data_IF_147914595949
#
_entry.id   IF_147914595949
#
_cell.length_a   1.000
_cell.length_b   1.000
_cell.length_c   1.000
_cell.angle_alpha   90.00
_cell.angle_beta   90.00
_cell.angle_gamma   90.00
#
_symmetry.space_group_name_H-M   'P 1'
#
loop_
_entity.id
_entity.type
_entity.pdbx_description
1 polymer ?
#
# COMPACT_ATOMS: atom_id res chain seq x y z
N UNK A 1 -19.03 11.90 10.63
CA UNK A 1 -17.10 11.62 10.66
C UNK A 1 -17.06 10.27 10.14
N UNK A 2 -17.27 10.13 9.07
CA UNK A 2 -16.85 8.63 8.60
C UNK A 2 -15.70 8.12 8.98
N UNK A 3 -15.39 6.99 9.82
CA UNK A 3 -13.83 6.99 10.04
C UNK A 3 -13.57 5.40 8.85
N UNK A 4 -12.37 5.49 8.49
CA UNK A 4 -11.91 4.47 7.66
C UNK A 4 -12.76 4.43 5.84
N UNK A 5 -12.24 3.55 5.12
CA UNK A 5 -12.51 3.12 3.94
C UNK A 5 -12.94 1.47 4.04
N UNK A 6 -14.37 1.74 3.59
CA UNK A 6 -15.23 0.07 2.94
C UNK A 6 -14.23 -0.60 2.02
N UNK A 7 -14.01 -1.44 2.21
CA UNK A 7 -13.09 -2.71 1.25
C UNK A 7 -13.61 -3.67 1.26
N UNK A 8 -13.36 -4.39 0.65
CA UNK A 8 -13.89 -5.86 -0.31
C UNK A 8 -12.50 -6.91 0.69
N UNK A 9 -13.04 -8.10 1.17
CA UNK A 9 -12.02 -9.09 1.47
C UNK A 9 -10.80 -9.48 0.50
N UNK A 10 -11.18 -9.47 -0.90
CA UNK A 10 -10.72 -9.59 -1.69
C UNK A 10 -11.09 -8.44 -2.97
N UNK A 11 -10.26 -7.33 -3.70
CA UNK A 11 -11.19 -6.74 -4.88
C UNK A 11 -12.05 -7.13 -5.81
N UNK A 12 -12.92 -7.21 -6.57
CA UNK A 12 -13.50 -7.97 -7.36
C UNK A 12 -12.66 -8.50 -8.93
N UNK A 13 -13.16 -9.55 -8.88
CA UNK A 13 -12.75 -10.85 -10.25
C UNK A 13 -11.15 -10.30 -9.76
N UNK A 14 -10.29 -10.31 -8.66
CA UNK A 14 -8.50 -10.83 -8.56
C UNK A 14 -8.16 -11.82 -7.72
N UNK A 15 -7.09 -12.33 -8.08
CA UNK A 15 -6.77 -13.26 -7.37
C UNK A 15 -6.11 -13.48 -6.03
N UNK A 16 -5.99 -12.38 -5.54
CA UNK A 16 -5.10 -12.08 -4.04
C UNK A 16 -6.10 -11.57 -3.27
N UNK A 17 -6.54 -12.09 -1.50
CA UNK A 17 -7.09 -10.69 -0.99
C UNK A 17 -6.33 -9.91 -0.25
N UNK A 18 -6.96 -8.75 0.08
CA UNK A 18 -6.28 -7.58 0.63
C UNK A 18 -5.62 -7.48 2.25
N UNK A 19 -5.62 -8.79 2.74
CA UNK A 19 -4.42 -9.43 3.26
C UNK A 19 -2.72 -9.19 2.70
N UNK A 20 -3.03 -9.11 1.73
CA UNK A 20 -1.50 -9.49 0.48
C UNK A 20 -0.83 -8.27 0.37
N UNK A 21 0.42 -7.87 0.35
CA UNK A 21 0.77 -6.72 -0.58
C UNK A 21 0.26 -6.52 -1.79
N UNK A 22 0.66 -7.56 -2.60
CA UNK A 22 0.68 -7.80 -4.22
C UNK A 22 -1.00 -7.70 -4.28
N UNK A 23 -2.13 -7.72 -3.68
CA UNK A 23 -3.46 -7.35 -3.53
C UNK A 23 -3.31 -6.06 -3.51
N UNK A 24 -3.03 -5.20 -2.61
CA UNK A 24 -2.82 -3.88 -2.30
C UNK A 24 -2.19 -2.85 -4.00
N UNK A 25 -1.08 -3.65 -4.00
CA UNK A 25 -0.77 -3.33 -5.61
C UNK A 25 -1.37 -3.00 -6.56
N UNK A 26 -2.00 -4.07 -6.93
CA UNK A 26 -2.81 -4.70 -7.87
C UNK A 26 -4.17 -4.00 -7.83
N UNK A 27 -4.67 -3.68 -6.88
CA UNK A 27 -5.84 -2.52 -6.36
C UNK A 27 -5.89 -1.47 -6.95
N UNK A 28 -4.52 -0.91 -6.86
CA UNK A 28 -4.03 0.89 -6.49
C UNK A 28 -3.60 1.07 -8.42
N UNK A 29 -3.36 0.22 -8.79
CA UNK A 29 -3.13 0.18 -10.19
C UNK A 29 -4.37 -0.11 -11.04
N UNK A 30 -5.25 -0.13 -11.21
CA UNK A 30 -6.40 0.05 -11.94
C UNK A 30 -6.86 0.52 -12.34
N UNK A 31 -7.24 1.14 -13.89
CA UNK A 31 -7.83 2.03 -14.40
C UNK A 31 -8.96 2.88 -13.72
N UNK A 32 -9.69 2.42 -12.64
CA UNK A 32 -10.75 2.79 -12.02
C UNK A 32 -10.57 3.53 -10.34
N UNK A 33 -9.23 3.36 -10.01
CA UNK A 33 -8.47 3.42 -8.87
C UNK A 33 -7.03 4.80 -9.26
N UNK A 34 -6.10 4.05 -9.75
CA UNK A 34 -5.11 4.79 -10.04
C UNK A 34 -4.76 5.50 -9.13
N UNK A 35 -4.14 4.76 -7.75
CA UNK A 35 -3.71 5.16 -6.61
C UNK A 35 -2.01 4.94 -6.27
N UNK A 36 -1.56 4.29 -7.40
CA UNK A 36 -0.66 3.97 -7.31
C UNK A 36 0.87 4.59 -7.66
N UNK A 37 1.66 5.33 -7.25
CA UNK A 37 2.93 6.25 -7.52
C UNK A 37 4.34 5.39 -7.13
N UNK A 38 4.87 5.47 -8.15
CA UNK A 38 6.17 4.79 -8.18
C UNK A 38 6.98 5.22 -7.46
N UNK A 39 8.46 5.32 -6.75
CA UNK A 39 9.01 6.09 -5.98
C UNK A 39 9.67 6.70 -6.97
N UNK A 40 9.76 8.20 -6.32
CA UNK A 40 10.53 8.92 -7.22
C UNK A 40 9.63 9.25 -8.40
N UNK A 41 8.46 9.48 -8.66
CA UNK A 41 7.85 9.64 -9.81
C UNK A 41 7.68 11.47 -9.84
N UNK A 42 7.89 12.13 -10.76
CA UNK A 42 8.17 12.94 -10.84
C UNK A 42 6.49 13.86 -10.38
N UNK A 43 6.33 14.93 -9.65
CA UNK A 43 5.13 15.36 -9.56
C UNK A 43 4.83 14.72 -8.06
N UNK A 44 5.26 13.88 -7.38
CA UNK A 44 4.34 13.08 -6.31
C UNK A 44 5.80 13.14 -4.84
N UNK A 45 4.68 13.69 -4.08
CA UNK A 45 5.68 14.06 -2.80
C UNK A 45 4.60 12.62 -1.94
N UNK A 46 5.39 11.55 -1.06
CA UNK A 46 5.18 10.93 -0.28
C UNK A 46 4.63 11.90 1.14
N UNK A 47 3.07 11.32 1.30
CA UNK A 47 2.52 12.01 3.21
C UNK A 47 2.51 11.33 3.86
N UNK A 48 1.61 11.83 5.31
CA UNK A 48 0.68 11.24 6.09
C UNK A 48 -0.17 10.09 5.84
N UNK A 49 -0.02 9.05 6.00
CA UNK A 49 -1.80 8.18 5.68
C UNK A 49 -1.49 7.38 4.33
N UNK A 50 -0.05 7.99 3.38
CA UNK A 50 0.38 7.26 2.12
C UNK A 50 0.04 5.54 2.84
N UNK A 51 0.13 4.75 1.81
CA UNK A 51 0.94 3.49 2.32
C UNK A 51 1.86 3.25 1.45
N UNK A 52 3.16 3.18 1.86
CA UNK A 52 4.43 2.39 1.52
C UNK A 52 4.43 1.12 1.38
N UNK A 53 4.90 0.77 -0.14
CA UNK A 53 5.03 -0.45 -0.75
C UNK A 53 6.64 -0.72 -0.98
N UNK A 54 7.38 -1.70 -0.20
CA UNK A 54 8.55 -1.69 -0.41
C UNK A 54 8.77 -2.87 -0.99
N UNK A 55 10.07 -3.23 -2.30
CA UNK A 55 10.45 -4.12 -2.92
C UNK A 55 11.81 -5.26 -2.28
N UNK A 56 11.68 -6.13 -1.98
CA UNK A 56 12.49 -6.96 -1.74
C UNK A 56 13.16 -6.23 -0.09
N UNK A 57 12.59 -6.03 0.83
CA UNK A 57 12.58 -5.41 2.18
C UNK A 57 13.48 -6.53 3.26
N UNK A 58 12.63 -7.56 2.98
CA UNK A 58 12.66 -8.95 4.11
C UNK A 58 12.87 -9.83 3.25
N UNK A 59 12.26 -9.61 1.82
CA UNK A 59 12.89 -11.76 1.23
C UNK A 59 13.19 -10.63 0.23
N UNK A 60 13.80 -11.94 -1.01
CA UNK A 60 13.98 -11.79 -2.15
C UNK A 60 12.65 -11.38 -3.02
N UNK A 61 11.46 -11.66 -2.28
CA UNK A 61 10.13 -11.86 -2.81
C UNK A 61 9.88 -10.23 -2.99
N UNK A 62 9.13 -10.29 -4.31
CA UNK A 62 8.91 -8.92 -4.70
C UNK A 62 7.45 -7.82 -4.00
N UNK A 63 7.42 -7.09 -4.00
CA UNK A 63 6.34 -6.56 -3.29
C UNK A 63 6.12 -7.25 -2.27
N UNK A 64 7.46 -7.49 -0.88
CA UNK A 64 7.30 -8.73 0.34
C UNK A 64 6.46 -7.40 1.63
N UNK A 65 6.84 -6.48 1.55
CA UNK A 65 6.38 -5.31 2.56
C UNK A 65 5.28 -4.01 2.81
N UNK A 66 4.88 -4.17 3.73
CA UNK A 66 4.10 -2.54 3.45
C UNK A 66 3.98 -1.97 5.13
N UNK A 67 3.54 -0.44 4.69
CA UNK A 67 3.62 0.35 5.89
C UNK A 67 2.79 1.36 5.63
N UNK A 68 2.52 2.18 6.85
CA UNK A 68 2.09 3.57 6.75
C UNK A 68 2.62 4.77 7.11
N UNK A 69 2.46 5.77 6.19
CA UNK A 69 3.72 6.89 6.58
C UNK A 69 2.93 7.57 7.72
N UNK A 70 3.62 7.61 8.58
CA UNK A 70 3.09 8.59 9.59
C UNK A 70 4.19 10.06 9.58
N UNK A 71 4.83 10.50 8.98
CA UNK A 71 5.68 11.74 8.63
C UNK A 71 6.41 11.49 7.70
N UNK A 72 7.12 12.27 7.02
CA UNK A 72 8.03 12.42 6.21
C UNK A 72 9.37 13.45 6.65
N UNK A 73 10.68 13.14 6.69
CA UNK A 73 11.38 13.91 6.49
C UNK A 73 12.81 13.90 5.18
N UNK A 74 13.40 14.73 5.28
CA UNK A 74 14.71 14.94 3.92
C UNK A 74 15.17 13.64 3.48
N UNK A 75 15.82 13.03 4.60
CA UNK A 75 16.25 11.43 3.47
C UNK A 75 15.70 9.99 4.35
N UNK A 76 14.54 10.80 5.71
CA UNK A 76 14.12 9.11 6.31
C UNK A 76 12.08 9.63 6.27
N UNK A 77 11.65 8.53 6.12
CA UNK A 77 10.03 8.22 6.85
C UNK A 77 10.06 7.58 8.04
N UNK A 78 9.12 7.99 8.73
CA UNK A 78 8.43 7.32 10.01
C UNK A 78 7.29 6.14 9.44
N UNK A 79 7.58 5.22 9.71
CA UNK A 79 6.44 4.16 9.30
C UNK A 79 5.43 3.49 10.73
N UNK A 80 4.50 3.18 10.56
CA UNK A 80 3.82 2.18 11.25
C UNK A 80 3.88 0.55 10.49
N UNK A 81 4.76 -0.38 10.73
CA UNK A 81 4.64 -1.56 10.45
C UNK A 81 4.26 -2.73 10.63
N UNK A 82 3.85 -3.67 10.13
CA UNK A 82 3.74 -5.13 11.05
C UNK A 82 4.64 -5.91 10.57
N UNK A 83 4.21 -7.13 11.27
CA UNK A 83 5.16 -8.23 10.73
C UNK A 83 6.80 -7.62 11.02
N UNK A 84 7.12 -7.12 11.44
CA UNK A 84 8.72 -6.17 11.91
C UNK A 84 9.88 -7.27 12.16
N UNK A 85 10.48 -7.25 11.24
CA UNK A 85 11.94 -8.21 11.31
C UNK A 85 11.72 -9.67 11.16
N UNK A 86 10.32 -9.41 10.38
CA UNK A 86 9.21 -10.71 9.86
C UNK A 86 9.33 -11.72 10.80
N UNK A 87 8.59 -11.06 12.35
CA UNK A 87 8.33 -11.49 13.53
C UNK A 87 7.27 -10.32 13.53
N UNK A 88 5.88 -11.51 13.89
CA UNK A 88 4.73 -11.24 14.52
C UNK A 88 4.19 -10.00 15.61
N UNK A 89 4.70 -8.90 15.41
CA UNK A 89 4.23 -7.48 15.98
C UNK A 89 4.19 -6.57 15.14
N UNK A 90 3.88 -5.30 15.72
CA UNK A 90 3.80 -4.35 15.27
C UNK A 90 4.71 -3.46 15.92
N UNK A 91 5.26 -2.30 15.01
CA UNK A 91 5.86 -1.26 15.55
C UNK A 91 6.08 0.35 14.09
N UNK A 92 6.64 0.99 14.97
CA UNK A 92 7.11 2.21 14.62
C UNK A 92 8.36 2.38 14.47
N UNK A 93 9.36 2.71 13.37
CA UNK A 93 10.29 3.05 13.15
C UNK A 93 10.47 4.33 11.86
N UNK A 94 11.92 4.27 11.74
CA UNK A 94 12.09 5.23 10.39
C UNK A 94 12.64 4.04 9.34
N UNK A 95 12.19 4.44 8.11
CA UNK A 95 13.32 3.67 7.20
C UNK A 95 13.71 4.84 6.01
N UNK A 96 14.85 4.58 5.21
CA UNK A 96 15.48 5.88 4.27
C UNK A 96 15.02 5.58 3.38
N UNK A 97 14.51 7.04 2.51
CA UNK A 97 14.24 7.16 1.58
C UNK A 97 15.00 6.84 0.04
N UNK A 98 14.28 5.55 -0.62
CA UNK A 98 15.11 5.17 -1.86
C UNK A 98 16.06 4.11 -1.58
N UNK A 99 15.47 3.39 -0.51
CA UNK A 99 15.85 1.87 0.09
C UNK A 99 14.43 1.36 -0.34
N UNK A 100 14.77 0.22 -1.60
CA UNK A 100 14.08 -0.68 -1.17
C UNK A 100 12.54 -0.56 -1.19
N UNK A 101 12.19 0.71 -1.75
CA UNK A 101 10.80 1.61 -1.84
C UNK A 101 10.40 1.16 -3.30
N UNK A 102 9.50 0.24 -3.59
CA UNK A 102 8.26 0.37 -4.57
C UNK A 102 7.57 1.51 -5.10
N UNK A 103 6.99 2.12 -4.35
CA UNK A 103 6.14 3.05 -4.35
C UNK A 103 5.64 3.41 -3.27
N UNK A 104 3.75 4.36 -3.88
CA UNK A 104 3.48 4.63 -3.11
C UNK A 104 1.82 4.26 -3.42
N UNK A 105 1.12 4.10 -1.86
CA UNK A 105 -0.07 4.30 -2.73
C UNK A 105 -0.89 5.73 -1.89
N UNK A 106 -1.63 6.72 -2.66
CA UNK A 106 -2.30 7.35 -2.21
C UNK A 106 -3.93 7.70 -2.45
N UNK A 107 -5.08 6.43 -1.62
CA UNK A 107 -6.15 6.62 -1.47
C UNK A 107 -6.92 8.00 -1.36
N UNK A 108 -7.75 8.08 -2.53
CA UNK A 108 -8.58 9.69 -2.49
C UNK A 108 -9.08 9.64 -1.95
N UNK A 109 -9.66 11.01 -0.97
CA UNK A 109 -10.27 11.05 0.13
C UNK A 109 -12.05 10.78 -0.29
N UNK A 110 -11.99 10.97 -1.48
CA UNK A 110 -13.72 10.93 -2.07
C UNK A 110 -13.60 9.14 -2.30
N UNK A 111 -12.29 8.47 -2.34
CA UNK A 111 -13.35 7.44 -2.52
C UNK A 111 -13.94 6.68 -1.78
N UNK A 112 -15.33 5.84 -2.46
CA UNK A 112 -16.33 4.94 -1.95
C UNK A 112 -15.95 3.56 -3.09
N UNK A 113 -15.86 2.69 -2.40
CA UNK A 113 -16.16 1.25 -2.97
C UNK A 113 -17.09 0.86 -3.11
N UNK A 114 -16.98 0.44 -4.46
CA UNK A 114 -18.67 0.66 -5.42
C UNK A 114 -18.37 -0.39 -6.06
N UNK A 115 -19.23 -1.49 -6.37
CA UNK A 115 -18.81 -2.61 -7.53
C UNK A 115 -20.59 -3.05 -7.58
N UNK A 116 -20.67 -2.95 -8.79
CA UNK A 116 -22.12 -3.37 -9.90
C UNK A 116 -22.26 -4.41 -10.36
N UNK A 117 -20.69 -5.10 -10.89
CA UNK A 117 -20.57 -5.84 -11.35
C UNK A 117 -20.82 -7.38 -10.95
N UNK A 118 -20.57 -8.23 -12.33
CA UNK A 118 -20.59 -9.90 -11.64
C UNK A 118 -19.41 -10.08 -10.94
N UNK A 119 -19.28 -10.62 -9.69
CA UNK A 119 -18.22 -11.25 -8.83
C UNK A 119 -18.25 -12.60 -9.19
N UNK A 120 -16.58 -13.12 -10.53
CA UNK A 120 -16.59 -13.86 -10.47
C UNK A 120 -14.95 -13.61 -10.49
N UNK A 121 -14.41 -14.43 -9.32
CA UNK A 121 -13.53 -14.58 -8.89
C UNK A 121 -12.26 -15.50 -9.60
N UNK A 122 -11.19 -14.57 -10.15
CA UNK A 122 -9.90 -15.55 -10.39
C UNK A 122 -9.56 -16.68 -9.03
N UNK A 123 -9.84 -17.72 -9.84
CA UNK A 123 -9.11 -19.29 -8.70
C UNK A 123 -7.61 -19.53 -8.64
#
# INVERSE_FOLDING_TARGET
>A
MQVGIVLPIRYPNRTFRLAGVGAWLDWAQLPETGFFYQDKQDGFIPERGDIVVYEKLLSDNSHDHIGIILACHDNKILVAEGNKDNKNYSSVLYRDRGHCILGYIRIDNGYHYNFTGEYAPIR
#
